data_IF_387789851946
#
_entry.id   IF_387789851946
#
_cell.length_a   1.000
_cell.length_b   1.000
_cell.length_c   1.000
_cell.angle_alpha   90.00
_cell.angle_beta   90.00
_cell.angle_gamma   90.00
#
_symmetry.space_group_name_H-M   'P 1'
#
loop_
_entity.id
_entity.type
_entity.pdbx_description
1 polymer ?
#
# COMPACT_ATOMS: atom_id res chain seq x y z
N UNK A 1 26.71 5.44 -29.73
CA UNK A 1 25.21 5.28 -28.52
C UNK A 1 24.16 5.89 -29.36
N UNK A 2 24.13 7.32 -29.93
CA UNK A 2 22.87 7.35 -29.83
C UNK A 2 22.34 6.46 -31.36
N UNK A 3 22.92 6.30 -32.57
CA UNK A 3 22.92 5.16 -33.57
C UNK A 3 23.08 4.33 -32.82
N UNK A 4 22.74 3.59 -31.85
CA UNK A 4 22.67 2.51 -31.46
C UNK A 4 21.18 1.76 -31.01
N UNK A 5 21.00 3.56 -30.09
CA UNK A 5 19.82 3.47 -29.12
C UNK A 5 18.48 3.84 -30.00
N UNK A 6 19.05 4.32 -31.67
CA UNK A 6 17.40 4.06 -32.48
C UNK A 6 17.78 3.14 -33.02
N UNK A 7 18.81 2.50 -33.64
CA UNK A 7 18.55 1.14 -34.17
C UNK A 7 18.39 -0.09 -32.79
N UNK A 8 18.31 0.00 -31.88
CA UNK A 8 17.91 -0.98 -31.25
C UNK A 8 16.42 -1.38 -31.55
N UNK A 9 16.26 -2.65 -31.19
CA UNK A 9 14.74 -3.01 -31.22
C UNK A 9 14.07 -2.64 -29.65
N UNK A 10 12.33 -2.95 -29.33
CA UNK A 10 11.98 -2.44 -28.03
C UNK A 10 12.56 -3.02 -26.76
N UNK A 11 12.99 -4.07 -26.82
CA UNK A 11 13.23 -4.55 -25.92
C UNK A 11 14.80 -4.34 -25.55
N UNK A 12 15.53 -4.40 -26.25
CA UNK A 12 17.02 -3.79 -26.31
C UNK A 12 17.06 -2.26 -25.92
N UNK A 13 16.29 -1.43 -26.72
CA UNK A 13 16.07 0.23 -26.29
C UNK A 13 15.77 0.43 -24.92
N UNK A 14 15.22 -0.42 -23.99
CA UNK A 14 14.60 -0.60 -22.25
C UNK A 14 16.14 -0.04 -22.07
N UNK A 15 17.06 -1.34 -21.74
CA UNK A 15 18.31 -0.83 -21.60
C UNK A 15 18.96 0.59 -21.29
N UNK A 16 18.83 0.86 -22.17
CA UNK A 16 19.15 2.59 -22.50
C UNK A 16 18.97 3.36 -21.25
N UNK A 17 17.12 3.16 -20.50
CA UNK A 17 17.02 4.36 -19.85
C UNK A 17 17.38 3.38 -18.45
N UNK A 18 16.96 4.82 -17.48
CA UNK A 18 16.67 4.22 -16.22
C UNK A 18 15.19 4.48 -15.95
N UNK A 19 15.08 3.22 -15.22
CA UNK A 19 13.62 3.33 -14.64
C UNK A 19 13.04 3.50 -13.53
N UNK A 20 12.64 4.65 -13.27
CA UNK A 20 11.33 5.14 -12.01
C UNK A 20 10.57 5.05 -11.66
N UNK A 21 9.62 4.37 -10.65
CA UNK A 21 8.87 3.78 -10.30
C UNK A 21 8.70 4.19 -9.26
N UNK A 22 7.35 4.37 -8.88
CA UNK A 22 6.41 5.37 -8.11
C UNK A 22 6.55 4.84 -6.86
N UNK A 23 6.98 3.52 -6.13
CA UNK A 23 6.95 3.09 -5.16
C UNK A 23 8.45 2.94 -4.48
N UNK A 24 9.31 3.24 -5.16
CA UNK A 24 10.92 3.56 -4.70
C UNK A 24 11.22 5.07 -3.71
N UNK A 25 12.18 5.05 -3.57
CA UNK A 25 12.70 6.45 -2.39
C UNK A 25 13.50 7.43 -3.73
N UNK A 26 13.28 8.22 -3.70
CA UNK A 26 13.61 9.58 -4.50
C UNK A 26 15.12 9.49 -4.32
N UNK A 27 15.67 9.22 -3.46
CA UNK A 27 17.51 9.13 -3.23
C UNK A 27 17.89 8.11 -4.52
N UNK A 28 16.61 6.81 -4.90
CA UNK A 28 16.59 5.50 -5.78
C UNK A 28 16.59 6.97 -7.20
N UNK A 29 15.98 7.91 -7.57
CA UNK A 29 16.06 8.41 -8.81
C UNK A 29 17.48 9.28 -8.60
N UNK A 30 17.48 10.21 -7.83
CA UNK A 30 19.23 10.31 -7.65
C UNK A 30 20.33 9.86 -8.12
N UNK A 31 20.23 8.44 -7.29
CA UNK A 31 21.33 7.25 -7.44
C UNK A 31 20.92 6.64 -9.15
N UNK A 32 19.92 6.45 -9.85
CA UNK A 32 19.79 5.90 -11.01
C UNK A 32 20.47 7.48 -11.93
N UNK A 33 20.30 8.43 -11.59
CA UNK A 33 20.60 9.59 -12.35
C UNK A 33 22.21 9.99 -12.44
N UNK A 34 22.85 10.11 -10.79
CA UNK A 34 24.19 9.67 -11.06
C UNK A 34 24.94 8.35 -11.67
N UNK A 35 24.63 7.41 -11.19
CA UNK A 35 25.02 6.14 -12.24
C UNK A 35 25.34 6.68 -13.51
N UNK A 36 24.09 6.86 -14.40
CA UNK A 36 23.48 7.26 -15.85
C UNK A 36 25.35 8.31 -16.01
N UNK A 37 25.36 9.52 -15.55
CA UNK A 37 26.04 10.74 -15.66
C UNK A 37 27.41 10.24 -15.28
N UNK A 38 27.78 9.31 -14.73
CA UNK A 38 29.24 9.21 -14.28
C UNK A 38 29.50 7.98 -15.21
N UNK A 39 28.54 6.67 -16.03
CA UNK A 39 28.80 6.00 -16.91
C UNK A 39 28.80 7.02 -18.21
N UNK A 40 28.40 8.07 -18.59
CA UNK A 40 28.71 8.85 -19.84
C UNK A 40 29.98 9.92 -19.18
N UNK A 41 30.56 10.32 -18.53
CA UNK A 41 31.60 10.57 -18.07
C UNK A 41 33.15 10.19 -17.28
N UNK A 42 34.00 9.93 -18.24
CA UNK A 42 35.02 8.82 -17.52
C UNK A 42 35.71 9.78 -16.28
N UNK A 43 35.80 11.08 -15.94
CA UNK A 43 36.13 11.74 -15.30
C UNK A 43 35.03 13.25 -14.72
N UNK A 44 33.55 12.63 -14.63
CA UNK A 44 32.69 13.18 -14.34
C UNK A 44 32.98 14.19 -12.71
N UNK A 45 32.13 15.22 -12.23
CA UNK A 45 31.75 15.89 -11.35
C UNK A 45 31.59 14.68 -10.28
N UNK A 46 32.19 14.67 -8.79
CA UNK A 46 31.38 13.68 -7.98
C UNK A 46 30.19 14.37 -8.00
N UNK A 47 28.84 13.53 -8.28
CA UNK A 47 27.45 14.18 -7.55
C UNK A 47 27.23 13.12 -6.29
N UNK A 48 26.79 13.17 -5.32
CA UNK A 48 26.83 12.49 -3.97
C UNK A 48 25.70 12.91 -3.65
N UNK A 49 24.58 11.72 -3.79
CA UNK A 49 22.92 11.98 -2.95
C UNK A 49 23.20 11.93 -1.28
N UNK A 50 22.90 12.95 -0.62
CA UNK A 50 22.89 12.54 0.93
C UNK A 50 21.71 13.05 1.89
N UNK A 51 20.92 11.63 2.29
CA UNK A 51 20.15 11.44 3.14
C UNK A 51 20.31 12.17 4.80
N UNK A 52 19.22 12.89 4.90
CA UNK A 52 19.52 13.00 6.26
C UNK A 52 18.39 13.30 6.93
N UNK A 53 18.02 13.31 8.60
CA UNK A 53 16.36 14.24 9.15
C UNK A 53 16.12 15.33 8.50
N UNK A 54 17.02 16.24 7.94
CA UNK A 54 16.38 17.06 7.11
C UNK A 54 15.58 17.20 5.87
N UNK A 55 16.10 15.73 5.43
CA UNK A 55 15.60 15.49 3.87
C UNK A 55 16.84 15.07 3.12
N UNK A 56 16.48 15.24 1.90
CA UNK A 56 17.27 15.05 0.74
C UNK A 56 18.35 15.96 0.60
N UNK A 57 19.66 15.99 0.21
CA UNK A 57 20.83 17.23 -0.49
C UNK A 57 21.80 16.44 -1.26
N UNK A 58 21.74 16.98 -2.38
CA UNK A 58 23.31 16.69 -3.55
C UNK A 58 23.96 17.29 -3.38
N UNK A 59 25.00 17.03 -3.09
CA UNK A 59 26.67 17.31 -3.34
C UNK A 59 27.08 17.62 -4.66
N UNK A 60 27.18 18.72 -5.14
CA UNK A 60 27.82 18.49 -6.92
C UNK A 60 29.07 20.15 -6.68
N UNK A 61 30.02 19.75 -7.37
CA UNK A 61 31.30 20.75 -7.84
C UNK A 61 31.73 21.29 -6.08
N UNK A 62 31.53 20.32 -5.05
CA UNK A 62 31.91 20.78 -3.47
C UNK A 62 30.83 21.44 -2.97
N UNK A 63 29.73 21.63 -3.42
CA UNK A 63 28.45 22.39 -2.74
C UNK A 63 27.70 21.56 -2.74
N UNK A 64 26.51 21.88 -1.02
CA UNK A 64 25.82 21.04 -1.31
C UNK A 64 23.69 21.60 -1.74
N UNK A 65 23.50 20.99 -2.33
CA UNK A 65 21.80 21.58 -2.32
C UNK A 65 20.89 20.83 -2.41
N UNK A 66 19.90 21.53 -1.46
CA UNK A 66 18.98 21.06 -0.99
C UNK A 66 17.62 20.56 -1.99
N UNK A 67 17.23 19.35 -2.18
CA UNK A 67 16.15 19.49 -3.17
C UNK A 67 14.84 19.80 -1.97
N UNK A 68 14.07 20.66 -3.29
CA UNK A 68 12.87 21.10 -2.32
C UNK A 68 11.83 20.08 -2.53
N UNK A 69 12.33 18.70 -2.31
CA UNK A 69 11.10 17.46 -1.83
C UNK A 69 9.79 18.42 -0.92
N UNK A 70 8.62 17.96 -1.47
CA UNK A 70 7.31 17.96 -1.03
C UNK A 70 6.41 17.08 -0.33
N UNK A 71 7.02 15.97 0.17
CA UNK A 71 6.32 14.61 0.82
C UNK A 71 5.38 14.06 -0.17
N UNK A 72 5.20 14.56 -1.08
CA UNK A 72 4.06 13.70 -2.41
C UNK A 72 4.29 12.94 -3.11
N UNK A 73 3.41 12.20 -4.07
CA UNK A 73 3.61 11.36 -5.06
C UNK A 73 4.52 11.87 -6.01
N UNK A 74 4.70 13.41 -6.09
CA UNK A 74 5.41 14.07 -7.54
C UNK A 74 7.18 14.59 -7.33
N UNK A 75 7.71 14.18 -6.04
CA UNK A 75 8.60 14.22 -5.41
C UNK A 75 9.84 13.60 -5.97
N UNK A 76 9.75 12.66 -6.88
CA UNK A 76 10.25 12.08 -8.24
C UNK A 76 10.74 12.88 -9.35
N UNK A 77 9.70 13.67 -9.59
CA UNK A 77 9.89 14.70 -11.24
C UNK A 77 10.47 15.89 -10.18
N UNK A 78 10.57 16.44 -9.06
CA UNK A 78 10.80 16.90 -8.41
C UNK A 78 12.44 16.90 -8.11
N UNK A 79 12.68 15.69 -7.59
CA UNK A 79 14.02 14.97 -7.77
C UNK A 79 14.92 15.38 -9.45
N UNK A 80 14.15 14.70 -10.51
CA UNK A 80 14.82 14.92 -11.38
C UNK A 80 14.87 16.07 -11.97
N UNK A 81 14.17 16.88 -12.30
CA UNK A 81 14.41 18.02 -12.57
C UNK A 81 15.28 19.30 -11.57
N UNK A 82 15.53 18.84 -10.61
CA UNK A 82 16.34 19.66 -9.64
C UNK A 82 18.06 19.21 -10.17
N UNK A 83 17.91 17.22 -10.20
CA UNK A 83 19.45 16.77 -11.16
C UNK A 83 19.47 17.46 -12.32
N UNK A 84 18.50 17.54 -13.31
CA UNK A 84 18.71 18.03 -14.61
C UNK A 84 18.97 19.72 -14.64
N UNK A 85 18.29 20.34 -13.40
CA UNK A 85 18.84 21.85 -13.44
C UNK A 85 20.21 21.92 -13.13
N UNK A 86 20.81 20.98 -12.43
CA UNK A 86 22.81 21.19 -11.90
C UNK A 86 23.40 20.86 -13.24
N UNK A 87 22.97 19.84 -13.78
CA UNK A 87 24.11 19.52 -14.94
C UNK A 87 23.35 20.28 -16.47
N UNK A 88 22.27 21.24 -16.17
CA UNK A 88 21.87 21.98 -17.16
C UNK A 88 22.71 22.69 -18.57
N UNK A 89 24.10 22.94 -18.44
CA UNK A 89 24.86 23.27 -18.94
C UNK A 89 25.43 22.38 -19.89
N UNK A 90 25.72 21.08 -19.46
CA UNK A 90 26.46 20.19 -19.76
C UNK A 90 25.99 19.11 -20.55
N UNK A 91 24.47 18.69 -19.74
CA UNK A 91 23.50 17.59 -20.23
C UNK A 91 22.56 17.99 -20.56
N UNK A 92 21.43 17.41 -21.16
CA UNK A 92 20.11 17.49 -20.99
C UNK A 92 19.04 15.51 -20.97
N UNK A 93 18.33 15.94 -20.37
CA UNK A 93 17.51 14.56 -19.92
C UNK A 93 16.24 14.59 -20.88
N UNK A 94 16.29 13.74 -20.82
CA UNK A 94 15.07 12.94 -21.89
C UNK A 94 14.09 11.75 -21.03
N UNK A 95 12.76 11.79 -21.27
CA UNK A 95 12.25 10.81 -20.90
C UNK A 95 11.32 10.08 -22.34
N UNK A 96 11.41 8.65 -21.68
CA UNK A 96 10.62 7.62 -22.86
C UNK A 96 8.91 8.26 -22.97
N UNK A 97 8.68 8.26 -24.03
CA UNK A 97 7.49 9.18 -24.26
C UNK A 97 6.26 7.66 -23.62
N UNK A 98 6.67 6.29 -24.24
CA UNK A 98 5.65 5.18 -23.90
C UNK A 98 5.28 5.01 -22.53
N UNK A 99 6.03 5.59 -21.68
CA UNK A 99 5.79 5.45 -19.93
C UNK A 99 5.25 6.45 -19.64
N UNK A 100 5.30 7.77 -20.33
CA UNK A 100 4.29 9.09 -20.00
C UNK A 100 3.29 8.73 -19.11
N UNK A 101 2.89 8.71 -18.33
CA UNK A 101 1.68 8.34 -17.69
C UNK A 101 1.46 7.00 -17.10
N UNK A 102 1.99 6.35 -17.15
CA UNK A 102 2.39 5.01 -15.81
C UNK A 102 2.74 5.35 -14.90
N UNK A 103 2.70 3.99 -13.82
CA UNK A 103 3.41 4.11 -12.97
C UNK A 103 4.84 4.13 -12.54
N UNK A 104 5.45 3.36 -13.79
CA UNK A 104 7.12 3.75 -13.82
C UNK A 104 7.13 4.90 -15.16
N UNK A 105 8.27 5.49 -14.92
CA UNK A 105 8.44 5.99 -16.30
C UNK A 105 9.98 6.09 -16.51
N UNK A 106 10.49 5.63 -17.71
CA UNK A 106 12.44 5.95 -18.31
C UNK A 106 12.71 7.14 -18.53
N UNK A 107 14.16 7.41 -17.98
CA UNK A 107 14.63 8.54 -18.73
C UNK A 107 16.11 8.02 -18.68
N UNK A 108 16.69 9.10 -19.43
CA UNK A 108 18.16 9.23 -20.50
C UNK A 108 18.60 10.65 -20.15
N UNK A 109 19.92 10.44 -19.50
CA UNK A 109 20.55 11.72 -19.65
C UNK A 109 21.76 11.86 -20.61
N UNK A 110 21.65 12.54 -21.24
CA UNK A 110 22.47 12.67 -22.78
C UNK A 110 23.26 14.02 -22.35
N UNK A 111 24.78 14.03 -22.99
CA UNK A 111 25.44 14.99 -23.29
C UNK A 111 25.09 16.17 -23.90
N UNK A 112 25.51 17.43 -24.31
CA UNK A 112 24.81 18.31 -25.05
C UNK A 112 25.11 18.04 -26.69
N UNK A 113 26.31 17.50 -26.68
CA UNK A 113 26.90 16.64 -28.56
C UNK A 113 25.72 15.89 -28.79
N UNK A 114 25.72 14.44 -27.75
CA UNK A 114 24.44 13.48 -28.26
C UNK A 114 23.24 13.91 -28.26
N UNK A 115 22.82 14.89 -27.26
CA UNK A 115 21.53 15.18 -27.42
C UNK A 115 21.41 16.47 -29.04
N UNK A 116 22.00 17.11 -29.29
CA UNK A 116 22.21 17.83 -30.29
C UNK A 116 21.93 16.57 -31.42
N UNK A 117 22.93 15.83 -32.06
CA UNK A 117 23.37 14.85 -32.69
C UNK A 117 21.42 14.02 -32.19
N UNK A 118 21.29 13.52 -31.78
CA UNK A 118 19.72 13.24 -31.77
C UNK A 118 19.19 14.03 -32.32
N UNK A 119 18.58 15.17 -32.51
CA UNK A 119 17.87 16.17 -32.87
C UNK A 119 17.96 16.71 -34.31
N UNK A 120 19.35 16.36 -34.41
CA UNK A 120 19.65 17.09 -36.23
C UNK A 120 19.83 15.89 -36.94
N UNK A 121 19.73 14.77 -36.47
CA UNK A 121 20.17 13.55 -37.60
C UNK A 121 18.58 12.43 -37.57
N UNK A 122 18.49 12.53 -36.26
CA UNK A 122 16.69 11.17 -35.91
C UNK A 122 15.96 12.53 -35.22
N UNK A 123 15.66 13.27 -35.39
CA UNK A 123 14.77 14.39 -35.18
C UNK A 123 13.32 13.57 -35.07
N UNK A 124 12.93 12.74 -36.30
CA UNK A 124 11.51 12.21 -36.49
C UNK A 124 11.59 11.40 -35.36
N UNK A 125 12.37 10.36 -35.19
CA UNK A 125 11.98 9.50 -34.24
C UNK A 125 12.22 9.67 -32.77
N UNK A 126 13.55 11.06 -32.42
CA UNK A 126 13.56 11.79 -31.05
C UNK A 126 12.18 11.71 -30.87
N UNK A 127 10.98 12.76 -31.70
CA UNK A 127 9.48 13.03 -31.53
C UNK A 127 8.81 12.15 -30.92
N UNK A 128 8.67 11.21 -31.50
CA UNK A 128 8.18 9.78 -31.81
C UNK A 128 8.36 9.26 -30.13
N UNK A 129 9.42 9.06 -29.52
CA UNK A 129 9.87 7.77 -28.43
C UNK A 129 10.09 8.77 -27.22
N UNK A 130 10.69 9.95 -27.68
CA UNK A 130 11.39 10.56 -26.40
C UNK A 130 10.69 11.97 -26.10
N UNK A 131 10.75 12.53 -24.85
CA UNK A 131 10.45 13.88 -24.62
C UNK A 131 11.34 14.44 -24.16
N UNK A 132 11.94 14.96 -24.34
CA UNK A 132 12.49 16.53 -23.37
C UNK A 132 12.17 16.38 -22.18
N UNK A 133 12.80 16.66 -21.03
CA UNK A 133 11.96 17.11 -19.58
C UNK A 133 12.25 18.39 -19.65
N UNK A 134 10.72 18.89 -19.58
CA UNK A 134 10.30 20.65 -19.17
C UNK A 134 10.58 20.81 -17.75
N UNK A 135 11.21 21.66 -17.67
CA UNK A 135 11.78 22.12 -15.63
C UNK A 135 10.77 22.53 -15.48
N UNK A 136 10.04 21.85 -14.17
CA UNK A 136 8.94 21.95 -13.66
C UNK A 136 7.70 21.60 -14.08
N UNK A 137 8.06 20.51 -14.67
CA UNK A 137 6.74 19.47 -15.23
C UNK A 137 6.52 17.98 -14.48
N UNK A 138 5.60 18.01 -13.61
CA UNK A 138 5.44 16.53 -14.08
C UNK A 138 4.57 16.50 -14.84
N UNK A 139 4.55 14.81 -15.35
CA UNK A 139 4.12 14.12 -16.91
C UNK A 139 3.08 13.25 -15.79
N UNK A 140 3.02 12.46 -14.91
CA UNK A 140 2.31 11.60 -14.29
C UNK A 140 1.17 12.63 -13.65
N UNK A 141 1.22 13.62 -13.34
CA UNK A 141 -0.24 14.16 -12.84
C UNK A 141 -0.24 15.96 -13.46
N UNK A 142 0.15 15.77 -14.72
CA UNK A 142 0.38 16.98 -15.93
C UNK A 142 0.53 18.40 -15.01
N UNK A 143 1.34 18.44 -14.35
CA UNK A 143 1.33 19.73 -13.24
C UNK A 143 2.26 20.17 -13.19
N UNK A 144 2.25 21.31 -13.23
CA UNK A 144 4.02 22.05 -12.74
C UNK A 144 4.55 21.76 -10.90
N UNK A 145 5.82 21.72 -10.81
CA UNK A 145 6.06 21.19 -9.66
C UNK A 145 7.23 22.13 -9.24
N UNK A 146 7.82 21.78 -8.02
CA UNK A 146 9.09 22.73 -7.33
C UNK A 146 10.12 22.20 -7.87
N UNK A 147 11.55 22.54 -8.38
CA UNK A 147 12.51 22.67 -8.50
C UNK A 147 13.87 23.30 -8.01
N UNK A 148 14.91 22.87 -8.09
CA UNK A 148 15.88 23.10 -7.73
C UNK A 148 16.01 24.84 -8.09
N UNK A 149 16.09 26.31 -7.22
CA UNK A 149 16.16 27.28 -7.34
C UNK A 149 15.00 28.17 -7.91
N UNK A 150 13.49 27.38 -8.27
CA UNK A 150 12.34 27.58 -9.04
C UNK A 150 11.30 27.35 -7.50
N UNK A 151 11.43 27.68 -6.43
CA UNK A 151 10.73 27.32 -5.19
C UNK A 151 9.30 27.64 -5.50
N UNK A 152 9.16 29.01 -6.41
CA UNK A 152 7.80 29.62 -5.53
C UNK A 152 6.80 29.14 -6.63
N UNK A 153 6.70 28.06 -7.32
CA UNK A 153 5.71 27.13 -7.51
C UNK A 153 5.04 26.53 -6.51
N UNK A 154 5.74 26.82 -5.22
CA UNK A 154 5.08 25.71 -4.15
C UNK A 154 4.16 25.95 -3.33
N UNK A 155 3.14 27.62 -3.78
CA UNK A 155 1.94 28.08 -2.88
C UNK A 155 1.44 26.93 -3.67
N UNK A 156 0.79 27.30 -4.84
CA UNK A 156 0.02 26.67 -5.95
C UNK A 156 0.35 25.11 -5.66
N UNK A 157 1.16 24.81 -5.91
CA UNK A 157 1.60 23.09 -5.27
C UNK A 157 0.94 22.95 -4.05
N UNK A 158 1.41 23.77 -2.88
CA UNK A 158 0.76 23.20 -1.41
C UNK A 158 -0.53 22.79 -1.36
N UNK A 159 -1.63 24.18 -2.34
CA UNK A 159 -2.70 23.76 -2.03
C UNK A 159 -3.47 23.01 -2.41
N UNK A 160 -2.76 22.45 -3.99
CA UNK A 160 -3.19 21.41 -5.01
C UNK A 160 -2.77 19.57 -4.15
N UNK A 161 -1.54 19.65 -3.57
CA UNK A 161 -1.02 18.54 -2.68
C UNK A 161 -2.01 18.69 -1.43
N UNK A 162 -1.90 19.75 -0.72
CA UNK A 162 -2.86 19.52 0.59
C UNK A 162 -4.70 19.31 0.11
N UNK A 163 -5.12 19.60 -0.78
CA UNK A 163 -6.10 18.96 -1.64
C UNK A 163 -6.60 17.16 -1.80
N UNK A 164 -5.30 17.12 -2.66
CA UNK A 164 -4.93 15.63 -2.81
C UNK A 164 -4.69 15.12 -1.93
N UNK A 165 -3.94 15.06 -1.04
CA UNK A 165 -3.52 14.83 0.61
C UNK A 165 -5.04 14.45 1.14
N UNK A 166 -5.58 15.44 1.34
CA UNK A 166 -7.02 15.89 1.92
C UNK A 166 -8.24 14.56 1.42
N UNK A 167 -8.25 14.31 -0.14
CA UNK A 167 -8.79 13.42 -0.70
C UNK A 167 -8.35 11.94 -0.39
N UNK A 168 -6.97 11.50 -0.37
CA UNK A 168 -6.34 10.21 0.24
C UNK A 168 -6.38 10.02 1.10
N UNK A 169 -6.61 10.95 2.65
CA UNK A 169 -6.87 10.48 3.67
C UNK A 169 -8.26 10.15 3.79
N UNK A 170 -9.31 10.99 2.92
CA UNK A 170 -10.67 10.70 3.17
C UNK A 170 -10.82 9.44 2.41
N UNK A 171 -10.18 8.95 1.41
CA UNK A 171 -10.30 7.70 1.19
C UNK A 171 -9.90 6.56 1.76
N UNK A 172 -9.01 6.78 2.90
CA UNK A 172 -8.38 5.73 3.63
C UNK A 172 -9.01 5.92 4.77
N UNK A 173 -9.70 6.95 5.39
CA UNK A 173 -10.56 7.14 6.66
C UNK A 173 -12.22 5.90 6.32
N UNK A 174 -12.49 6.09 4.88
CA UNK A 174 -13.22 5.53 4.12
C UNK A 174 -13.49 4.58 4.34
N UNK A 175 -12.23 3.86 3.94
CA UNK A 175 -11.77 2.33 4.00
C UNK A 175 -11.76 2.16 5.35
N UNK A 176 -11.35 2.55 6.17
CA UNK A 176 -11.22 2.11 7.83
C UNK A 176 -12.78 2.04 8.05
N UNK A 177 -13.23 3.24 8.14
CA UNK A 177 -14.79 3.22 8.33
C UNK A 177 -14.88 1.68 8.04
N UNK A 178 -15.44 1.45 6.78
CA UNK A 178 -15.97 0.67 6.40
C UNK A 178 -15.67 -0.75 6.96
N UNK A 179 -14.60 -1.01 7.15
CA UNK A 179 -13.71 -1.88 7.18
C UNK A 179 -13.54 -1.96 8.84
N UNK A 180 -14.21 -1.49 9.66
CA UNK A 180 -14.78 -1.49 11.24
C UNK A 180 -16.28 -1.58 11.11
N UNK A 181 -17.16 -1.13 10.71
CA UNK A 181 -18.51 -1.52 10.25
C UNK A 181 -18.89 -3.07 9.99
N UNK A 182 -17.71 -3.39 8.96
CA UNK A 182 -17.53 -5.08 9.13
C UNK A 182 -17.17 -5.81 10.05
N UNK A 183 -16.19 -5.20 11.16
CA UNK A 183 -15.46 -6.15 12.18
C UNK A 183 -17.55 -6.34 13.13
N UNK A 184 -17.91 -4.64 13.18
CA UNK A 184 -18.87 -4.50 14.24
C UNK A 184 -19.82 -5.40 13.57
N UNK A 185 -19.89 -5.45 12.41
CA UNK A 185 -21.51 -6.52 12.00
C UNK A 185 -20.97 -8.03 12.37
N UNK A 186 -20.01 -8.47 12.05
CA UNK A 186 -19.62 -9.91 13.01
C UNK A 186 -19.73 -9.81 13.46
N UNK A 187 -19.23 -9.32 15.10
CA UNK A 187 -19.37 -9.44 16.57
C UNK A 187 -20.81 -9.50 17.00
N UNK A 188 -21.87 -8.37 15.62
CA UNK A 188 -23.26 -8.72 16.15
C UNK A 188 -23.93 -10.01 15.81
N UNK A 189 -23.16 -10.76 14.56
CA UNK A 189 -23.66 -12.09 14.27
C UNK A 189 -23.72 -12.76 14.88
N UNK A 190 -21.78 -12.98 15.48
CA UNK A 190 -21.12 -13.96 16.54
C UNK A 190 -22.50 -13.85 18.02
N UNK A 191 -22.78 -13.06 18.61
CA UNK A 191 -23.54 -12.30 19.48
C UNK A 191 -24.53 -13.06 19.35
N UNK A 192 -25.35 -13.04 18.16
CA UNK A 192 -26.66 -13.64 18.16
C UNK A 192 -26.70 -15.02 18.10
N UNK A 193 -25.73 -15.85 17.19
CA UNK A 193 -25.22 -17.24 16.98
C UNK A 193 -24.90 -17.58 18.59
N UNK A 194 -24.42 -17.10 19.58
CA UNK A 194 -23.97 -17.49 20.64
C UNK A 194 -25.26 -17.23 21.76
N UNK A 195 -26.07 -16.59 21.27
CA UNK A 195 -27.72 -16.28 22.53
C UNK A 195 -28.48 -17.22 21.45
N UNK A 196 -28.47 -18.31 20.45
CA UNK A 196 -29.32 -19.05 19.63
C UNK A 196 -28.40 -20.16 20.56
N UNK A 197 -27.41 -20.72 20.38
CA UNK A 197 -26.26 -21.84 21.25
C UNK A 197 -27.28 -22.03 22.63
N UNK A 198 -27.15 -20.34 23.04
CA UNK A 198 -27.47 -20.87 24.55
C UNK A 198 -28.27 -21.02 24.83
N UNK A 199 -29.72 -20.40 24.26
CA UNK A 199 -30.86 -21.03 24.62
C UNK A 199 -31.41 -22.30 23.83
N UNK A 200 -30.28 -22.88 22.95
CA UNK A 200 -30.45 -24.56 22.33
C UNK A 200 -29.68 -24.83 23.68
N UNK A 201 -28.69 -24.80 24.45
CA UNK A 201 -28.10 -24.96 25.36
C UNK A 201 -29.26 -25.37 26.50
N UNK A 202 -30.03 -24.32 26.91
CA UNK A 202 -30.95 -24.52 27.98
C UNK A 202 -32.02 -25.20 27.88
N UNK A 203 -32.43 -25.04 26.94
CA UNK A 203 -33.46 -26.19 26.46
C UNK A 203 -33.23 -27.43 26.39
N UNK A 204 -32.09 -27.93 25.78
CA UNK A 204 -31.49 -29.66 26.58
C UNK A 204 -31.38 -29.41 27.67
N UNK A 205 -30.63 -28.94 28.51
CA UNK A 205 -30.50 -29.43 29.74
C UNK A 205 -31.69 -29.44 30.82
N UNK A 206 -32.56 -28.11 30.50
CA UNK A 206 -34.00 -28.56 30.89
C UNK A 206 -34.72 -30.41 30.71
N UNK A 207 -35.31 -30.32 29.33
CA UNK A 207 -35.39 -31.49 28.50
C UNK A 207 -34.78 -32.61 29.53
N UNK A 208 -33.35 -32.62 30.05
CA UNK A 208 -32.54 -33.81 30.14
C UNK A 208 -33.08 -33.88 31.49
N UNK A 209 -33.20 -32.80 32.50
CA UNK A 209 -33.34 -32.75 34.13
C UNK A 209 -35.19 -33.51 34.15
N UNK A 210 -35.83 -33.02 33.18
CA UNK A 210 -37.44 -33.53 33.24
C UNK A 210 -37.11 -35.07 33.05
N UNK A 211 -36.52 -35.63 31.82
CA UNK A 211 -36.02 -36.64 31.69
C UNK A 211 -35.48 -37.78 33.44
N UNK A 212 -34.63 -36.93 33.94
CA UNK A 212 -33.98 -37.56 35.05
C UNK A 212 -35.26 -37.83 36.30
N UNK A 213 -36.35 -36.31 36.26
CA UNK A 213 -37.01 -36.12 37.32
C UNK A 213 -37.98 -37.59 37.44
N UNK A 214 -38.62 -37.31 36.36
CA UNK A 214 -39.49 -38.79 35.82
C UNK A 214 -38.44 -40.11 36.50
N UNK A 215 -37.74 -39.99 35.82
CA UNK A 215 -36.79 -41.33 36.12
C UNK A 215 -37.27 -41.62 37.52
N UNK A 216 -36.65 -41.13 38.52
CA UNK A 216 -36.61 -40.88 40.16
C UNK A 216 -37.48 -41.02 40.70
N UNK A 217 -38.76 -40.50 39.66
CA UNK A 217 -40.33 -40.41 40.27
C UNK A 217 -40.54 -41.98 40.03
N UNK A 218 -40.76 -42.66 39.05
CA UNK A 218 -40.57 -43.69 38.80
C UNK A 218 -40.23 -45.06 39.47
N UNK A 219 -39.10 -44.56 40.18
CA UNK A 219 -37.87 -45.57 41.03
C UNK A 219 -38.59 -45.53 42.45
N UNK A 220 -39.16 -44.22 43.00
CA UNK A 220 -39.33 -43.72 44.55
C UNK A 220 -40.81 -44.79 44.43
N UNK A 221 -41.56 -44.78 43.34
CA UNK A 221 -43.06 -45.35 42.79
C UNK A 221 -43.00 -46.86 43.04
N UNK A 222 -42.08 -47.14 42.07
CA UNK A 222 -41.36 -48.55 42.43
C UNK A 222 -41.23 -48.96 44.38
N UNK A 223 -40.51 -48.52 44.46
CA UNK A 223 -39.74 -48.28 45.65
C UNK A 223 -40.81 -48.63 47.07
N UNK A 224 -42.02 -47.31 46.72
CA UNK A 224 -42.83 -47.14 47.53
C UNK A 224 -44.27 -48.78 47.07
N UNK A 225 -44.00 -49.40 45.92
CA UNK A 225 -44.81 -50.51 45.25
C UNK A 225 -44.92 -51.61 46.39
N UNK A 226 -46.09 -51.72 47.75
CA UNK A 226 -45.98 -52.47 48.82
C UNK A 226 -45.68 -53.97 48.55
N UNK A 227 -44.14 -54.40 48.40
CA UNK A 227 -43.74 -55.48 48.13
C UNK A 227 -44.64 -56.50 49.20
N UNK A 228 -45.07 -57.27 48.74
CA UNK A 228 -46.19 -58.36 49.57
C UNK A 228 -44.96 -59.26 50.04
N UNK A 229 -45.06 -59.05 52.07
CA UNK A 229 -43.84 -59.73 52.42
C UNK A 229 -44.67 -60.96 53.17
N UNK A 230 -46.06 -60.95 53.05
CA UNK A 230 -46.43 -62.48 53.68
C UNK A 230 -47.75 -62.67 52.71
N UNK A 231 -47.80 -64.03 52.31
CA UNK A 231 -49.11 -64.48 51.06
C UNK A 231 -49.92 -65.07 52.34
N UNK A 232 -50.92 -64.82 52.88
CA UNK A 232 -51.93 -65.61 53.64
C UNK A 232 -53.03 -66.15 52.42
N UNK A 233 -53.64 -67.20 52.31
CA UNK A 233 -54.42 -67.72 51.40
C UNK A 233 -54.76 -67.27 50.18
N UNK A 234 -53.73 -66.53 49.34
CA UNK A 234 -53.87 -65.69 48.08
C UNK A 234 -53.94 -64.92 48.64
N UNK A 235 -54.19 -64.04 49.63
CA UNK A 235 -54.43 -62.63 49.93
C UNK A 235 -52.80 -61.97 50.77
N UNK A 236 -52.95 -60.74 50.25
CA UNK A 236 -51.67 -59.79 50.72
C UNK A 236 -52.26 -59.21 51.89
N UNK A 237 -51.27 -59.07 53.29
CA UNK A 237 -52.23 -58.29 54.07
C UNK A 237 -50.53 -57.49 54.92
N UNK A 238 -50.38 -56.34 55.37
CA UNK A 238 -50.01 -55.42 55.95
C UNK A 238 -50.39 -55.40 57.55
N UNK A 239 -49.03 -55.29 58.39
CA UNK A 239 -49.31 -55.23 59.61
C UNK A 239 -48.82 -53.81 60.19
N UNK A 240 -49.40 -52.92 61.30
CA UNK A 240 -48.67 -51.56 61.71
C UNK A 240 -48.88 -51.31 63.01
N UNK A 241 -47.99 -51.34 63.58
CA UNK A 241 -48.04 -51.40 65.20
C UNK A 241 -47.85 -50.42 66.36
N UNK A 242 -49.02 -50.04 66.28
CA UNK A 242 -48.96 -48.42 67.38
C UNK A 242 -49.04 -48.87 68.66
N UNK A 243 -48.75 -48.44 69.53
CA UNK A 243 -48.23 -48.73 71.04
C UNK A 243 -49.07 -48.21 72.08
N UNK A 244 -49.38 -47.84 73.10
CA UNK A 244 -49.00 -47.41 74.52
C UNK A 244 -47.29 -48.43 74.99
#
# INVERSE_FOLDING_TARGET
MIELLVAANEEERQEFFSWMDWREYDSEVARLFIAQLEALAGDAPLMQCVENEEGMSIVYEGKAHRIPLTDTGSDRYVTLCSLAKLVQDSHDVWLHRETLGDDTHGFLVLNKAQSAELAEKYGEWSAQHLKKLAPGWCEIYQRRIPYLGNEDYAVAFARAVAAEEAEERARVDNYHAAREAQIQANHRADRKQRRKQRLEWVIAVVFLVAIAVMYVKKEIDAANEPSCRVLIDGVCKFYNETKP
#
